data_IF_589427279763
#
_entry.id   IF_589427279763
#
_cell.length_a   1.000
_cell.length_b   1.000
_cell.length_c   1.000
_cell.angle_alpha   90.00
_cell.angle_beta   90.00
_cell.angle_gamma   90.00
#
_symmetry.space_group_name_H-M   'P 1'
#
loop_
_entity.id
_entity.type
_entity.pdbx_description
1 polymer ?
#
# COMPACT_ATOMS: atom_id res chain seq x y z
N UNK A 1 12.38 8.49 -13.87
CA UNK A 1 12.01 8.96 -12.67
C UNK A 1 12.88 9.50 -11.22
N UNK A 2 13.36 10.60 -11.06
CA UNK A 2 13.52 10.76 -10.40
C UNK A 2 13.04 10.87 -9.20
N UNK A 3 13.58 10.02 -7.74
CA UNK A 3 12.74 9.86 -6.95
C UNK A 3 13.19 11.03 -5.80
N UNK A 4 12.82 11.66 -5.24
CA UNK A 4 12.98 13.26 -4.35
C UNK A 4 12.73 12.62 -3.14
N UNK A 5 13.26 12.79 -2.10
CA UNK A 5 13.51 12.65 -0.27
C UNK A 5 13.10 14.26 -0.02
N UNK A 6 11.64 13.88 0.52
CA UNK A 6 10.90 15.23 1.16
C UNK A 6 11.28 15.39 2.30
N UNK A 7 11.78 16.29 3.05
CA UNK A 7 12.14 16.90 4.63
C UNK A 7 10.67 17.86 4.99
N UNK A 8 10.10 16.78 6.22
CA UNK A 8 9.41 17.72 7.48
C UNK A 8 9.88 18.46 7.68
N UNK A 9 9.87 19.72 8.10
CA UNK A 9 10.23 20.58 8.82
C UNK A 9 9.49 21.15 10.20
N UNK A 10 8.48 20.94 9.87
CA UNK A 10 7.30 21.13 11.39
C UNK A 10 6.01 20.20 10.86
N UNK A 11 5.48 19.49 12.03
CA UNK A 11 4.51 18.72 12.10
C UNK A 11 2.83 19.43 12.69
N UNK A 12 1.94 19.68 12.41
CA UNK A 12 1.25 20.69 12.86
C UNK A 12 -0.11 19.87 13.33
N UNK A 13 -0.51 19.11 13.36
CA UNK A 13 -1.63 18.03 13.17
C UNK A 13 -1.54 16.11 12.74
N UNK A 14 -1.39 15.61 13.51
CA UNK A 14 -1.81 14.26 13.26
C UNK A 14 -3.45 13.34 13.37
N UNK A 15 -3.50 13.05 12.82
CA UNK A 15 -5.23 12.23 12.86
C UNK A 15 -5.16 11.11 12.40
N UNK A 16 -5.10 9.54 13.67
CA UNK A 16 -5.00 8.47 13.27
C UNK A 16 -6.84 8.19 12.86
N UNK A 17 -6.15 7.42 11.08
CA UNK A 17 -7.16 6.69 10.36
C UNK A 17 -7.19 5.34 10.90
N UNK A 18 -7.76 4.09 10.36
CA UNK A 18 -8.02 2.82 10.73
C UNK A 18 -6.33 2.24 9.81
N UNK A 19 -6.13 2.63 8.51
CA UNK A 19 -5.20 2.08 7.85
C UNK A 19 -3.68 3.26 7.42
N UNK A 20 -4.37 4.39 8.24
CA UNK A 20 -2.89 5.02 7.72
C UNK A 20 -3.37 6.58 8.60
N UNK A 21 -2.73 7.28 8.44
CA UNK A 21 -2.22 8.77 9.33
C UNK A 21 -2.56 9.86 8.51
N UNK A 22 -3.38 10.87 8.88
CA UNK A 22 -3.26 12.23 7.91
C UNK A 22 -2.78 13.29 8.96
N UNK A 23 -1.63 14.09 8.00
CA UNK A 23 -0.74 15.04 8.65
C UNK A 23 -0.91 16.32 7.97
N UNK A 24 -0.92 17.23 8.88
CA UNK A 24 -0.59 18.44 8.37
C UNK A 24 0.88 19.04 8.69
N UNK A 25 1.48 19.04 7.89
CA UNK A 25 2.85 19.28 8.02
C UNK A 25 3.52 20.54 7.04
N UNK A 26 4.44 21.10 7.32
CA UNK A 26 5.59 22.48 6.47
C UNK A 26 6.63 21.42 6.42
N UNK A 27 6.70 21.00 4.65
CA UNK A 27 7.57 19.96 4.04
C UNK A 27 8.91 21.15 3.00
N UNK A 28 9.83 20.29 2.71
CA UNK A 28 10.78 21.17 2.18
C UNK A 28 11.27 20.44 1.20
N UNK A 29 11.20 20.19 -0.14
CA UNK A 29 12.14 19.20 -1.12
C UNK A 29 12.03 20.30 -2.59
N UNK A 30 11.22 20.90 -2.77
CA UNK A 30 11.28 22.90 -4.05
C UNK A 30 10.88 23.66 -3.10
N UNK A 31 11.74 24.25 -2.21
CA UNK A 31 10.82 25.06 -0.94
C UNK A 31 9.53 24.96 -0.30
N UNK A 32 9.77 25.26 0.73
CA UNK A 32 8.89 25.33 1.79
C UNK A 32 7.39 25.42 1.77
N UNK A 33 6.64 24.30 2.11
CA UNK A 33 5.15 24.30 1.62
C UNK A 33 4.59 23.58 2.41
N UNK A 34 3.19 24.05 3.08
CA UNK A 34 2.54 23.69 3.70
C UNK A 34 1.36 22.35 3.31
N UNK A 35 1.48 21.04 3.78
CA UNK A 35 1.08 20.16 3.44
C UNK A 35 -0.39 19.21 3.51
N UNK A 36 -1.03 18.75 3.31
CA UNK A 36 -1.84 17.60 3.78
C UNK A 36 -1.40 16.43 3.33
N UNK A 37 -0.49 15.73 4.08
CA UNK A 37 -0.09 14.31 3.59
C UNK A 37 -1.36 13.30 4.03
N UNK A 38 -1.31 12.28 3.52
CA UNK A 38 -1.77 10.85 4.25
C UNK A 38 -0.61 9.44 3.87
N UNK A 39 -0.16 8.94 5.21
CA UNK A 39 0.86 8.48 5.29
C UNK A 39 -0.13 6.47 6.14
N UNK A 40 0.36 5.34 4.69
CA UNK A 40 0.15 3.99 5.49
C UNK A 40 0.74 3.85 7.14
N UNK A 41 0.17 3.25 7.78
CA UNK A 41 0.28 3.02 9.21
C UNK A 41 1.96 2.36 9.26
N UNK A 42 2.38 1.17 8.55
CA UNK A 42 3.28 0.46 8.01
C UNK A 42 4.74 1.61 8.07
N UNK A 43 4.64 2.85 7.39
CA UNK A 43 5.67 3.68 7.33
C UNK A 43 5.80 4.62 7.58
N UNK A 44 4.50 5.37 8.55
CA UNK A 44 4.59 6.79 9.48
C UNK A 44 5.12 6.84 10.57
N UNK A 45 5.73 5.28 11.76
CA UNK A 45 6.35 5.40 12.22
C UNK A 45 7.91 5.77 11.96
N UNK A 46 8.51 5.37 11.10
CA UNK A 46 9.55 5.46 10.27
C UNK A 46 10.24 7.09 10.01
N UNK A 47 8.85 7.45 9.19
CA UNK A 47 8.64 8.81 8.52
C UNK A 47 9.01 9.63 9.78
N UNK A 48 8.19 9.60 10.91
CA UNK A 48 7.85 10.46 11.37
C UNK A 48 9.37 10.52 12.52
N UNK A 49 10.01 9.85 12.69
CA UNK A 49 11.28 9.49 13.04
C UNK A 49 12.41 9.98 12.55
N UNK A 50 12.42 9.81 11.25
CA UNK A 50 13.29 9.92 10.33
C UNK A 50 13.43 12.02 9.79
N UNK A 51 12.08 12.46 10.54
CA UNK A 51 11.30 14.00 9.61
C UNK A 51 11.57 13.82 8.10
N UNK A 52 11.86 12.71 7.23
CA UNK A 52 11.98 12.50 5.92
C UNK A 52 11.10 11.27 5.50
N UNK A 53 10.72 11.34 3.93
CA UNK A 53 10.24 10.61 3.45
C UNK A 53 10.69 10.60 2.09
N UNK A 54 10.19 9.68 0.93
CA UNK A 54 10.53 9.30 -0.34
C UNK A 54 9.32 10.01 -0.90
N UNK A 55 9.27 11.16 -2.34
CA UNK A 55 7.88 11.60 -2.66
C UNK A 55 6.71 11.27 -2.63
N UNK A 56 6.79 9.20 -3.32
CA UNK A 56 6.15 8.40 -3.94
C UNK A 56 5.62 7.78 -2.21
N UNK A 57 5.90 8.02 -1.57
CA UNK A 57 5.52 7.30 -0.04
C UNK A 57 4.36 7.98 0.51
N UNK A 58 4.37 9.33 0.10
CA UNK A 58 2.98 10.19 0.89
C UNK A 58 1.67 10.11 -0.65
N UNK A 59 0.92 10.31 0.11
CA UNK A 59 -0.46 10.66 -0.64
C UNK A 59 -1.03 11.87 0.14
N UNK A 60 -2.17 12.50 -1.45
CA UNK A 60 -2.78 13.50 -0.91
C UNK A 60 -3.68 12.87 0.28
N UNK A 61 -4.29 14.36 1.10
CA UNK A 61 -5.56 13.83 1.62
C UNK A 61 -6.88 13.19 0.71
N UNK A 62 -7.07 13.21 -0.36
CA UNK A 62 -8.32 13.25 -0.87
C UNK A 62 -7.94 11.07 -1.20
N UNK A 63 -6.85 10.98 -1.65
CA UNK A 63 -7.04 9.85 -1.51
C UNK A 63 -6.62 8.63 -0.53
N UNK A 64 -6.41 9.29 0.74
CA UNK A 64 -6.04 9.14 2.07
C UNK A 64 -7.40 8.70 2.45
N UNK A 65 -8.55 9.62 2.48
CA UNK A 65 -9.77 9.83 2.80
C UNK A 65 -11.01 8.41 2.15
N UNK A 66 -10.72 8.10 0.51
CA UNK A 66 -10.67 6.96 -0.15
C UNK A 66 -10.39 5.85 0.61
N UNK A 67 -9.06 5.52 0.60
CA UNK A 67 -8.57 4.23 1.57
C UNK A 67 -9.45 4.33 2.64
N UNK A 68 -9.80 5.27 3.15
CA UNK A 68 -10.10 4.82 5.37
C UNK A 68 -11.60 4.49 4.92
N UNK A 69 -12.17 4.81 3.59
CA UNK A 69 -13.22 4.54 3.62
C UNK A 69 -13.71 3.31 3.01
N UNK A 70 -13.01 2.55 2.09
CA UNK A 70 -13.08 1.11 1.32
C UNK A 70 -13.69 0.15 2.75
N UNK A 71 -14.45 -0.76 2.39
CA UNK A 71 -14.79 -1.86 2.73
C UNK A 71 -13.19 -2.50 3.95
N UNK A 72 -12.98 -3.72 4.58
CA UNK A 72 -12.38 -4.41 4.29
C UNK A 72 -11.85 -5.60 3.40
N UNK A 73 -13.09 -6.10 3.17
CA UNK A 73 -12.74 -6.88 1.80
C UNK A 73 -12.18 -6.08 0.53
N UNK A 74 -12.68 -5.09 0.23
CA UNK A 74 -12.03 -4.31 -0.59
C UNK A 74 -10.71 -3.31 -0.27
N UNK A 75 -10.19 -3.25 0.68
CA UNK A 75 -9.00 -2.97 1.28
C UNK A 75 -7.63 -3.75 0.65
N UNK A 76 -8.14 -5.24 1.05
CA UNK A 76 -7.56 -6.45 1.41
C UNK A 76 -7.32 -6.39 -0.34
N UNK A 77 -8.42 -6.95 -0.91
CA UNK A 77 -8.45 -6.99 -2.39
C UNK A 77 -7.68 -6.05 -3.21
N UNK A 78 -7.40 -5.14 -2.85
CA UNK A 78 -6.43 -3.98 -3.80
C UNK A 78 -5.18 -3.57 -3.12
N UNK A 79 -4.82 -3.57 -2.20
CA UNK A 79 -3.69 -3.16 -1.43
C UNK A 79 -3.02 -3.92 -0.63
N UNK A 80 -3.25 -5.02 0.29
CA UNK A 80 -3.08 -6.07 1.50
C UNK A 80 -3.52 -6.87 0.92
N UNK A 81 -2.83 -8.04 0.10
CA UNK A 81 -2.70 -9.27 0.04
C UNK A 81 -2.96 -9.94 1.38
N UNK A 82 -3.15 -10.07 2.49
CA UNK A 82 -3.19 -10.81 3.90
C UNK A 82 -3.68 -12.18 3.59
N UNK A 83 -3.19 -12.87 2.89
CA UNK A 83 -3.09 -14.15 2.43
C UNK A 83 -3.93 -14.90 4.27
N UNK A 84 -3.45 -14.18 5.62
CA UNK A 84 -4.32 -15.26 6.25
C UNK A 84 -5.51 -14.71 6.89
N UNK A 85 -6.61 -14.19 5.74
CA UNK A 85 -7.75 -13.80 5.47
C UNK A 85 -8.61 -15.00 4.44
N UNK A 86 -7.54 -15.38 3.83
CA UNK A 86 -8.15 -16.09 2.91
C UNK A 86 -7.58 -17.99 3.54
N UNK A 87 -9.11 -18.66 3.10
CA UNK A 87 -8.37 -19.87 3.57
C UNK A 87 -7.72 -20.57 2.70
N UNK A 88 -7.16 -22.14 2.85
CA UNK A 88 -6.23 -22.07 2.01
C UNK A 88 -6.75 -22.82 0.45
N UNK A 89 -8.34 -23.43 0.71
CA UNK A 89 -9.26 -23.46 -1.03
C UNK A 89 -9.10 -22.34 -1.54
N UNK A 90 -9.30 -21.07 -0.77
CA UNK A 90 -9.35 -19.84 -1.85
C UNK A 90 -7.97 -19.25 -2.25
N UNK A 91 -7.31 -19.61 -1.68
CA UNK A 91 -5.77 -19.36 -1.99
C UNK A 91 -5.36 -20.20 -3.34
N UNK A 92 -5.49 -21.66 -3.23
CA UNK A 92 -5.41 -22.43 -4.32
C UNK A 92 -6.70 -22.37 -5.23
N UNK A 93 -7.97 -21.72 -5.53
CA UNK A 93 -8.38 -21.35 -6.25
C UNK A 93 -7.79 -20.20 -7.38
N UNK A 94 -7.07 -19.14 -6.87
CA UNK A 94 -6.90 -17.91 -7.12
C UNK A 94 -5.67 -18.19 -7.71
N UNK A 95 -4.68 -19.09 -7.29
CA UNK A 95 -3.46 -19.16 -7.52
C UNK A 95 -3.06 -20.53 -9.05
N UNK A 96 -3.97 -21.27 -9.27
CA UNK A 96 -4.46 -21.84 -10.26
C UNK A 96 -5.54 -21.22 -11.39
N UNK A 97 -6.33 -20.50 -10.94
CA UNK A 97 -6.92 -19.33 -11.68
C UNK A 97 -5.77 -18.49 -12.67
N UNK A 98 -5.19 -17.86 -11.97
CA UNK A 98 -3.82 -16.87 -12.50
C UNK A 98 -2.92 -17.67 -13.59
N UNK A 99 -2.79 -18.53 -12.94
CA UNK A 99 -1.42 -20.11 -14.00
C UNK A 99 -2.43 -20.49 -15.06
N UNK A 100 -3.96 -20.56 -14.94
CA UNK A 100 -4.48 -20.81 -15.90
C UNK A 100 -4.42 -19.48 -17.11
N UNK A 101 -4.36 -18.44 -16.92
CA UNK A 101 -4.44 -17.11 -18.00
C UNK A 101 -3.41 -17.11 -18.81
N UNK A 102 -4.09 -17.35 -20.28
CA UNK A 102 -2.55 -17.22 -21.50
C UNK A 102 -2.23 -16.23 -21.45
N UNK A 103 -0.94 -16.15 -21.41
CA UNK A 103 0.01 -14.91 -22.06
C UNK A 103 0.88 -15.16 -21.67
N UNK A 104 2.04 -15.62 -20.51
CA UNK A 104 3.17 -15.06 -20.39
C UNK A 104 4.05 -15.36 -21.60
N UNK A 105 3.97 -16.37 -22.22
CA UNK A 105 4.95 -17.19 -22.88
C UNK A 105 4.15 -17.36 -24.52
N UNK A 106 5.10 -17.26 -25.44
CA UNK A 106 4.27 -17.54 -27.21
C UNK A 106 4.78 -18.77 -27.08
N UNK A 107 5.40 -19.41 -26.54
CA UNK A 107 6.06 -20.74 -27.53
C UNK A 107 6.44 -21.88 -26.38
N UNK A 108 6.50 -21.51 -25.43
CA UNK A 108 6.41 -22.48 -23.68
C UNK A 108 5.65 -22.43 -22.92
N UNK A 109 5.02 -23.42 -22.43
CA UNK A 109 4.25 -23.97 -21.09
C UNK A 109 4.53 -24.40 -20.43
N UNK A 110 4.11 -23.65 -19.20
CA UNK A 110 3.67 -24.93 -18.09
C UNK A 110 2.81 -24.95 -17.38
N UNK A 111 2.70 -26.58 -16.98
CA UNK A 111 1.98 -26.93 -15.93
C UNK A 111 1.81 -26.68 -14.91
N UNK A 112 1.41 -25.70 -13.92
CA UNK A 112 1.38 -25.32 -12.44
C UNK A 112 0.24 -25.56 -11.90
N UNK A 113 -0.65 -26.96 -10.63
CA UNK A 113 -1.10 -26.33 -9.94
C UNK A 113 -1.04 -26.54 -8.46
N UNK A 114 -1.46 -25.49 -7.80
CA UNK A 114 -1.36 -25.47 -6.05
C UNK A 114 -2.64 -26.62 -6.21
N UNK A 115 -2.12 -27.17 -4.81
CA UNK A 115 -2.90 -28.05 -3.78
C UNK A 115 -3.04 -28.07 -2.26
N UNK A 116 -3.99 -27.84 -1.83
CA UNK A 116 -4.13 -27.96 -0.68
C UNK A 116 -3.48 -29.46 -0.04
N UNK A 117 -2.52 -29.30 1.13
CA UNK A 117 -2.18 -30.19 1.69
C UNK A 117 -2.58 -30.59 3.12
N UNK A 118 -3.38 -31.85 3.85
CA UNK A 118 -3.69 -31.96 5.00
C UNK A 118 -2.49 -32.47 5.08
N UNK A 119 -1.90 -31.80 6.60
CA UNK A 119 -0.80 -32.06 7.36
C UNK A 119 -1.42 -33.25 8.54
#
# INVERSE_FOLDING_TARGET
MDIFTVFITQIHSEKLGKRGVFVEADTDCYGKRKESLYFPNSIWKRVKAQGKFIETEARDKAYGEYVEGLNDYEYYRRFEYDIQKFTDEELVAEINRRAAEPGLFCKIGFEVKAIVKKR
#
